data_IF_012855025230
#
_entry.id   IF_012855025230
#
_cell.length_a   1.000
_cell.length_b   1.000
_cell.length_c   1.000
_cell.angle_alpha   90.00
_cell.angle_beta   90.00
_cell.angle_gamma   90.00
#
_symmetry.space_group_name_H-M   'P 1'
#
loop_
_entity.id
_entity.type
_entity.pdbx_description
1 polymer ?
#
# COMPACT_ATOMS: atom_id res chain seq x y z
N UNK A 1 -3.35 25.48 26.16
CA UNK A 1 -1.72 25.80 25.88
C UNK A 1 -1.78 25.97 24.21
N UNK A 2 -1.04 26.79 23.72
CA UNK A 2 -1.21 26.94 22.19
C UNK A 2 -0.21 25.80 22.27
N UNK A 3 -0.53 24.95 21.20
CA UNK A 3 0.12 23.83 20.52
C UNK A 3 0.99 24.53 19.72
N UNK A 4 2.18 24.39 19.89
CA UNK A 4 3.37 25.08 18.94
C UNK A 4 3.14 24.19 17.88
N UNK A 5 3.16 24.75 16.89
CA UNK A 5 3.09 23.69 15.57
C UNK A 5 4.26 23.49 14.52
N UNK A 6 4.49 22.37 15.07
CA UNK A 6 5.92 21.40 14.51
C UNK A 6 5.64 20.38 13.46
N UNK A 7 6.56 20.70 12.58
CA UNK A 7 6.32 19.77 11.23
C UNK A 7 6.81 18.52 11.66
N UNK A 8 5.61 17.57 11.42
CA UNK A 8 6.41 15.94 11.36
C UNK A 8 7.47 15.79 10.35
N UNK A 9 7.70 16.43 9.12
CA UNK A 9 9.06 16.49 8.45
C UNK A 9 10.15 16.71 8.74
N UNK A 10 10.09 17.53 9.41
CA UNK A 10 11.80 17.74 10.45
C UNK A 10 12.03 17.19 11.24
N UNK A 11 10.89 16.33 11.98
CA UNK A 11 10.89 15.91 13.13
C UNK A 11 11.65 14.08 12.87
N UNK A 12 11.13 13.73 11.19
CA UNK A 12 11.54 12.66 10.29
C UNK A 12 13.01 12.55 9.63
N UNK A 13 13.44 13.84 9.33
CA UNK A 13 14.76 14.66 9.01
C UNK A 13 14.07 14.40 7.42
N UNK A 14 12.42 14.20 6.62
CA UNK A 14 11.87 13.88 5.65
C UNK A 14 12.88 14.54 4.18
N UNK A 15 13.02 15.58 4.47
CA UNK A 15 13.76 16.41 3.41
C UNK A 15 15.14 16.58 3.16
N UNK A 16 15.81 15.96 3.95
CA UNK A 16 17.18 16.06 4.40
C UNK A 16 17.76 17.31 4.33
N UNK A 17 18.44 17.69 2.95
CA UNK A 17 19.11 18.96 3.16
C UNK A 17 17.96 19.73 1.77
N UNK A 18 16.90 19.15 1.61
CA UNK A 18 16.41 19.75 0.01
C UNK A 18 15.38 20.57 0.84
N UNK A 19 14.96 21.68 0.02
CA UNK A 19 14.17 22.78 0.26
C UNK A 19 12.44 22.30 -0.45
N UNK A 20 11.56 21.87 0.01
CA UNK A 20 10.36 21.41 -0.55
C UNK A 20 10.17 22.82 -1.28
N UNK A 21 10.09 23.73 -1.28
CA UNK A 21 9.48 24.90 -1.94
C UNK A 21 10.34 25.36 -3.60
N UNK A 22 11.86 24.97 -3.06
CA UNK A 22 12.80 24.78 -4.71
C UNK A 22 12.29 23.25 -5.59
N UNK A 23 11.70 22.20 -4.61
CA UNK A 23 11.47 21.38 -5.19
C UNK A 23 10.14 21.44 -6.20
N UNK A 24 9.67 22.22 -5.48
CA UNK A 24 7.69 22.48 -6.13
C UNK A 24 7.81 22.94 -7.40
N UNK A 25 9.44 24.17 -7.27
CA UNK A 25 9.54 25.13 -8.57
C UNK A 25 10.03 24.41 -9.27
N UNK A 26 11.64 23.58 -9.52
CA UNK A 26 11.86 22.96 -10.13
C UNK A 26 10.63 21.78 -10.71
N UNK A 27 10.02 21.05 -10.15
CA UNK A 27 9.62 20.01 -10.75
C UNK A 27 7.70 19.90 -11.19
N UNK A 28 7.61 21.58 -10.75
CA UNK A 28 5.93 21.71 -10.97
C UNK A 28 5.25 20.29 -9.53
N UNK A 29 4.34 21.29 -9.38
CA UNK A 29 3.29 20.43 -8.66
C UNK A 29 2.36 19.94 -9.44
N UNK A 30 1.08 18.76 -8.85
CA UNK A 30 1.13 18.38 -7.96
C UNK A 30 2.69 17.55 -7.78
N UNK A 31 3.68 16.97 -6.93
CA UNK A 31 4.30 16.36 -7.07
C UNK A 31 4.59 14.91 -5.96
N UNK A 32 4.65 14.11 -6.29
CA UNK A 32 4.88 13.31 -5.24
C UNK A 32 6.61 12.88 -5.10
N UNK A 33 6.91 12.72 -3.79
CA UNK A 33 8.31 12.85 -3.20
C UNK A 33 8.61 11.91 -2.70
N UNK A 34 9.40 10.72 -2.61
CA UNK A 34 9.89 9.20 -2.00
C UNK A 34 11.24 9.64 -1.44
N UNK A 35 11.54 9.22 -0.08
CA UNK A 35 12.43 9.47 0.91
C UNK A 35 12.63 7.77 1.16
N UNK A 36 14.11 7.39 0.34
CA UNK A 36 14.70 6.58 0.17
C UNK A 36 15.26 5.65 1.38
N UNK A 37 15.64 6.69 2.01
CA UNK A 37 16.01 6.31 3.38
C UNK A 37 14.84 6.00 4.47
N UNK A 38 13.75 6.57 4.29
CA UNK A 38 12.89 6.58 4.89
C UNK A 38 12.54 4.86 4.84
N UNK A 39 12.11 4.54 3.43
CA UNK A 39 11.44 3.52 2.96
C UNK A 39 12.27 2.58 3.00
N UNK A 40 13.88 2.29 2.88
CA UNK A 40 14.61 1.75 3.68
C UNK A 40 14.68 1.03 5.03
N UNK A 41 14.32 2.21 5.89
CA UNK A 41 14.59 1.62 6.93
C UNK A 41 12.92 0.99 7.70
N UNK A 42 11.49 1.16 6.51
CA UNK A 42 10.36 0.65 6.57
C UNK A 42 10.71 -0.99 6.35
N UNK A 43 11.44 -1.50 5.49
CA UNK A 43 11.56 -2.61 4.48
C UNK A 43 12.26 -3.38 6.25
N UNK A 44 13.36 -2.30 6.70
CA UNK A 44 14.20 -3.33 7.71
C UNK A 44 13.79 -3.56 8.77
N UNK A 45 12.17 -2.35 9.87
CA UNK A 45 11.59 -2.69 10.46
C UNK A 45 11.19 -4.02 10.32
N UNK A 46 10.52 -4.38 9.49
CA UNK A 46 9.82 -5.45 8.88
C UNK A 46 10.29 -7.06 8.93
N UNK A 47 11.36 -6.96 7.92
CA UNK A 47 12.72 -7.78 8.15
C UNK A 47 12.91 -8.24 9.15
N UNK A 48 13.32 -7.56 10.40
CA UNK A 48 13.75 -7.70 11.92
C UNK A 48 12.42 -7.82 13.14
N UNK A 49 11.18 -7.88 12.43
CA UNK A 49 10.45 -8.49 13.20
C UNK A 49 10.35 -9.48 14.24
N UNK A 50 10.73 -10.47 13.17
CA UNK A 50 10.45 -11.62 14.50
C UNK A 50 12.46 -12.47 14.42
N UNK A 51 12.59 -13.10 15.25
CA UNK A 51 14.05 -14.25 15.18
C UNK A 51 13.33 -15.26 14.68
N UNK A 52 12.41 -15.95 13.92
CA UNK A 52 12.40 -16.99 12.93
C UNK A 52 13.11 -17.07 11.83
N UNK A 53 13.82 -18.28 11.99
CA UNK A 53 15.24 -17.64 10.60
C UNK A 53 14.52 -17.88 8.85
N UNK A 54 13.42 -18.56 8.86
CA UNK A 54 12.12 -18.32 7.81
C UNK A 54 11.51 -17.74 7.12
N UNK A 55 11.67 -16.48 7.64
CA UNK A 55 10.99 -15.73 7.59
C UNK A 55 10.81 -14.44 6.72
N UNK A 56 10.36 -14.48 5.75
CA UNK A 56 9.92 -13.71 4.53
C UNK A 56 8.88 -12.43 4.94
N UNK A 57 9.32 -11.12 3.95
CA UNK A 57 8.54 -9.96 3.83
C UNK A 57 8.12 -10.05 2.47
N UNK A 58 6.84 -10.14 2.05
CA UNK A 58 6.32 -10.35 0.36
C UNK A 58 5.93 -8.41 0.43
N UNK A 59 6.38 -7.55 -0.15
CA UNK A 59 6.14 -6.04 -0.31
C UNK A 59 4.69 -6.35 -1.02
N UNK A 60 3.52 -5.74 -0.64
CA UNK A 60 2.14 -5.47 -1.06
C UNK A 60 1.94 -4.49 -1.97
N UNK A 61 2.37 -5.12 -3.45
CA UNK A 61 2.54 -3.85 -4.37
C UNK A 61 1.81 -2.95 -4.96
N UNK A 62 0.47 -3.39 -4.53
CA UNK A 62 -0.62 -2.40 -4.58
C UNK A 62 -0.55 -0.93 -4.44
N UNK A 63 0.41 -1.06 -2.83
CA UNK A 63 0.47 0.32 -2.40
C UNK A 63 1.35 1.04 -3.31
N UNK A 64 1.66 0.88 -3.75
CA UNK A 64 2.98 1.47 -4.35
C UNK A 64 3.73 0.82 -5.51
N UNK A 65 3.52 0.49 -6.71
CA UNK A 65 3.83 -0.20 -7.57
C UNK A 65 5.46 0.81 -8.77
N UNK A 66 5.41 2.35 -8.28
CA UNK A 66 6.39 2.92 -8.84
C UNK A 66 7.89 1.62 -9.26
N UNK A 67 8.08 2.00 -10.67
CA UNK A 67 9.63 0.91 -10.75
C UNK A 67 10.54 1.30 -10.35
N UNK A 68 11.29 2.72 -9.58
CA UNK A 68 12.24 2.99 -8.60
C UNK A 68 11.93 2.84 -7.15
N UNK A 69 10.50 2.60 -6.83
CA UNK A 69 10.14 2.38 -5.35
C UNK A 69 10.25 1.21 -5.44
N UNK A 70 9.95 -0.49 -6.31
CA UNK A 70 10.10 -1.54 -6.39
C UNK A 70 11.33 -2.10 -6.39
N UNK A 71 12.56 -1.08 -7.09
CA UNK A 71 14.21 -1.75 -7.24
C UNK A 71 14.28 -1.17 -5.85
N UNK A 72 14.21 -0.16 -5.25
CA UNK A 72 14.57 -0.06 -3.54
C UNK A 72 14.16 -1.58 -3.06
N UNK A 73 12.82 -1.63 -3.06
CA UNK A 73 12.30 -2.72 -2.68
C UNK A 73 12.97 -3.85 -2.28
N UNK A 74 13.33 -4.42 -4.30
CA UNK A 74 14.09 -5.42 -4.42
C UNK A 74 15.31 -5.39 -3.70
N UNK A 75 16.01 -4.15 -3.59
CA UNK A 75 17.33 -3.86 -2.95
C UNK A 75 17.79 -4.38 -1.25
N UNK A 76 16.35 -4.17 -0.64
CA UNK A 76 16.76 -4.91 0.61
C UNK A 76 16.29 -6.67 0.77
N UNK A 77 16.48 -7.00 -0.31
CA UNK A 77 15.72 -8.29 -0.17
C UNK A 77 14.84 -8.69 0.53
N UNK A 78 14.13 -8.03 -0.08
CA UNK A 78 12.19 -8.80 0.32
C UNK A 78 11.46 -9.00 -1.03
N UNK A 79 10.63 -9.80 -1.03
CA UNK A 79 9.90 -10.27 -1.76
C UNK A 79 8.58 -9.65 -2.28
N UNK A 80 7.80 -9.87 -3.27
CA UNK A 80 6.65 -9.09 -3.52
C UNK A 80 5.32 -9.77 -3.88
N UNK A 81 4.47 -9.56 -3.42
CA UNK A 81 3.10 -9.70 -4.20
C UNK A 81 1.99 -9.13 -5.02
N UNK A 82 1.70 -9.29 -5.97
CA UNK A 82 1.14 -9.72 -7.28
C UNK A 82 -0.30 -9.92 -7.54
N UNK A 83 -1.08 -8.70 -8.03
CA UNK A 83 -2.98 -8.79 -7.87
C UNK A 83 -3.08 -8.76 -9.34
N UNK A 84 -2.39 -8.54 -10.27
CA UNK A 84 -2.88 -8.13 -11.59
C UNK A 84 -1.42 -8.78 -12.30
N UNK A 85 -1.44 -9.27 -13.94
CA UNK A 85 -0.69 -8.98 -14.95
C UNK A 85 0.74 -8.26 -15.17
N UNK A 86 -0.56 -6.81 -14.84
CA UNK A 86 0.33 -5.79 -14.88
C UNK A 86 1.44 -5.52 -13.55
N UNK A 87 1.12 -5.71 -12.42
CA UNK A 87 2.08 -5.78 -11.52
C UNK A 87 3.00 -6.62 -11.66
N UNK A 88 2.77 -8.20 -12.11
CA UNK A 88 3.75 -9.01 -11.93
C UNK A 88 4.96 -8.83 -13.46
N UNK A 89 4.31 -8.09 -14.63
CA UNK A 89 5.04 -7.03 -15.42
C UNK A 89 6.17 -5.96 -14.57
N UNK A 90 5.74 -5.19 -13.92
CA UNK A 90 6.64 -4.17 -13.09
C UNK A 90 7.65 -4.61 -12.18
N UNK A 91 6.71 -5.55 -11.34
CA UNK A 91 8.15 -6.56 -10.69
C UNK A 91 9.46 -7.24 -11.37
N UNK A 92 8.90 -8.02 -12.29
CA UNK A 92 9.95 -8.62 -13.35
C UNK A 92 11.02 -7.16 -13.90
N UNK A 93 10.28 -6.22 -14.18
CA UNK A 93 11.15 -5.08 -14.75
C UNK A 93 12.13 -4.27 -13.44
N UNK A 94 11.40 -4.34 -12.01
CA UNK A 94 12.62 -3.90 -11.16
C UNK A 94 13.23 -4.52 -10.50
N UNK A 95 13.85 -5.98 -11.13
CA UNK A 95 14.76 -7.21 -10.55
C UNK A 95 14.14 -8.40 -10.24
N UNK A 96 12.79 -8.17 -10.01
CA UNK A 96 12.46 -9.60 -9.04
C UNK A 96 12.52 -11.08 -9.84
N UNK A 97 12.61 -12.03 -9.56
CA UNK A 97 12.96 -13.58 -10.05
C UNK A 97 11.08 -14.33 -10.03
N UNK A 98 11.26 -14.80 -10.84
CA UNK A 98 9.55 -15.07 -10.72
C UNK A 98 9.00 -15.99 -8.99
N UNK A 99 10.11 -16.71 -8.72
CA UNK A 99 9.91 -17.09 -7.15
C UNK A 99 9.62 -16.30 -6.28
N UNK A 100 10.26 -15.04 -6.37
CA UNK A 100 10.05 -14.02 -5.41
C UNK A 100 8.43 -13.32 -6.12
N UNK A 101 7.88 -13.72 -6.66
CA UNK A 101 6.56 -13.22 -6.86
C UNK A 101 5.53 -13.75 -6.24
N UNK A 102 4.45 -13.60 -5.39
CA UNK A 102 3.54 -14.52 -4.81
C UNK A 102 2.35 -13.52 -5.58
N UNK A 103 1.89 -13.96 -6.55
CA UNK A 103 0.44 -14.30 -7.57
C UNK A 103 -0.69 -14.50 -6.41
N UNK A 104 -1.44 -13.36 -6.09
CA UNK A 104 -2.40 -13.33 -5.25
C UNK A 104 -4.02 -13.00 -5.80
N UNK A 105 -4.70 -14.37 -6.38
CA UNK A 105 -5.64 -13.75 -7.46
C UNK A 105 -6.61 -14.15 -6.88
N UNK A 106 -7.44 -12.84 -7.40
CA UNK A 106 -8.80 -12.72 -7.09
C UNK A 106 -10.03 -12.71 -8.27
N UNK A 107 -10.63 -13.28 -8.61
CA UNK A 107 -11.65 -12.63 -9.51
C UNK A 107 -11.11 -12.84 -11.04
N UNK A 108 -10.18 -13.68 -11.43
CA UNK A 108 -9.35 -12.95 -12.40
C UNK A 108 -9.93 -14.14 -13.53
N UNK A 109 -9.99 -13.79 -14.84
CA UNK A 109 -9.77 -14.05 -16.20
C UNK A 109 -8.68 -15.69 -16.28
N UNK A 110 -9.16 -16.65 -17.03
CA UNK A 110 -7.92 -17.76 -17.33
C UNK A 110 -6.97 -16.70 -18.11
N UNK A 111 -6.86 -16.11 -18.81
CA UNK A 111 -6.26 -15.89 -19.59
C UNK A 111 -5.18 -15.29 -18.51
N UNK A 112 -5.46 -14.16 -17.85
CA UNK A 112 -5.07 -13.81 -16.56
C UNK A 112 -3.90 -14.55 -16.00
N UNK A 113 -4.72 -15.88 -15.47
CA UNK A 113 -4.07 -16.52 -14.76
C UNK A 113 -2.99 -18.11 -15.53
N UNK A 114 -3.48 -18.00 -17.12
CA UNK A 114 -2.44 -19.10 -17.72
C UNK A 114 -1.10 -17.41 -17.81
N UNK A 115 -1.24 -16.56 -18.19
CA UNK A 115 -0.04 -15.28 -17.67
C UNK A 115 0.73 -15.89 -16.64
N UNK A 116 0.47 -15.81 -16.03
CA UNK A 116 0.87 -15.90 -14.79
C UNK A 116 1.70 -17.45 -14.64
N UNK A 117 1.06 -18.52 -14.83
CA UNK A 117 1.38 -19.88 -14.98
C UNK A 117 2.92 -19.68 -16.08
N UNK A 118 2.48 -18.82 -17.19
CA UNK A 118 3.58 -19.05 -18.13
C UNK A 118 4.76 -18.13 -17.21
N UNK A 119 4.74 -16.88 -16.58
CA UNK A 119 5.68 -16.48 -16.29
C UNK A 119 6.18 -17.10 -14.85
N UNK A 120 5.62 -18.01 -14.40
CA UNK A 120 6.84 -19.49 -13.56
C UNK A 120 6.36 -18.39 -12.01
N UNK A 121 5.14 -17.58 -11.48
CA UNK A 121 5.07 -17.07 -10.61
C UNK A 121 4.62 -17.85 -9.57
N UNK A 122 4.54 -17.81 -8.23
CA UNK A 122 3.84 -18.97 -6.92
C UNK A 122 2.49 -17.98 -6.81
N UNK A 123 1.33 -19.17 -7.49
CA UNK A 123 0.24 -18.55 -7.53
C UNK A 123 -0.76 -18.88 -6.62
N UNK A 124 -1.51 -18.23 -5.93
CA UNK A 124 -3.12 -18.16 -4.62
C UNK A 124 -3.96 -18.43 -5.36
N UNK A 125 -5.15 -18.85 -5.07
CA UNK A 125 -6.31 -18.98 -5.65
C UNK A 125 -7.02 -19.00 -4.48
N UNK A 126 -8.20 -17.98 -4.38
CA UNK A 126 -8.84 -17.46 -3.26
C UNK A 126 -10.36 -18.24 -3.40
N UNK A 127 -10.95 -19.15 -4.00
CA UNK A 127 -12.45 -19.80 -4.05
C UNK A 127 -12.09 -21.27 -5.21
N UNK A 128 -12.94 -21.77 -4.98
CA UNK A 128 -13.02 -23.36 -5.85
C UNK A 128 -13.07 -23.57 -6.73
N UNK A 129 -14.04 -22.23 -7.92
CA UNK A 129 -14.00 -21.94 -8.94
C UNK A 129 -12.56 -21.71 -9.64
N UNK A 130 -11.95 -21.04 -9.06
CA UNK A 130 -10.37 -20.41 -9.24
C UNK A 130 -9.45 -21.13 -9.54
N UNK A 131 -9.75 -22.07 -8.02
CA UNK A 131 -8.80 -23.77 -7.81
C UNK A 131 -9.21 -24.56 -9.03
N UNK A 132 -10.29 -24.71 -9.47
CA UNK A 132 -10.72 -25.81 -10.83
C UNK A 132 -10.24 -25.14 -12.26
N UNK A 133 -10.11 -23.74 -12.00
CA UNK A 133 -9.70 -23.18 -13.10
C UNK A 133 -8.23 -23.24 -13.47
N UNK A 134 -7.27 -23.17 -12.29
CA UNK A 134 -6.22 -23.61 -12.61
C UNK A 134 -5.75 -24.93 -12.49
N UNK A 135 -6.35 -25.73 -11.98
CA UNK A 135 -6.41 -27.11 -12.50
C UNK A 135 -6.37 -27.57 -14.08
N UNK A 136 -7.69 -27.04 -14.58
CA UNK A 136 -7.52 -27.32 -15.67
C UNK A 136 -6.74 -26.44 -16.85
N UNK A 137 -6.36 -25.53 -16.52
CA UNK A 137 -5.18 -24.60 -17.41
C UNK A 137 -3.72 -25.13 -17.16
N UNK A 138 -3.38 -26.16 -16.20
CA UNK A 138 -2.12 -26.31 -15.49
C UNK A 138 -2.35 -27.99 -14.64
N UNK A 139 -2.95 -28.71 -15.18
CA UNK A 139 -2.73 -29.79 -14.43
C UNK A 139 -1.35 -30.56 -13.94
N UNK A 140 -0.96 -30.53 -12.52
CA UNK A 140 0.04 -30.68 -11.46
C UNK A 140 0.87 -29.33 -10.98
N UNK A 141 0.48 -28.38 -11.25
CA UNK A 141 0.26 -26.98 -11.09
C UNK A 141 1.08 -27.18 -9.39
N UNK A 142 1.64 -26.23 -8.47
CA UNK A 142 1.93 -25.67 -7.52
C UNK A 142 0.98 -24.65 -7.10
N UNK A 143 0.19 -24.92 -6.10
CA UNK A 143 -0.83 -23.58 -5.65
C UNK A 143 -0.83 -23.40 -4.68
N UNK A 144 -0.75 -22.02 -4.22
CA UNK A 144 -1.57 -21.82 -2.68
C UNK A 144 -3.02 -21.42 -2.76
N UNK A 145 -3.59 -21.60 -1.11
CA UNK A 145 -5.05 -21.27 -1.03
C UNK A 145 -5.20 -20.04 -0.18
N UNK A 146 -5.51 -18.79 -0.43
CA UNK A 146 -6.31 -18.04 0.66
C UNK A 146 -7.63 -18.60 1.20
N UNK A 147 -7.13 -18.66 2.27
CA UNK A 147 -8.57 -19.15 3.52
C UNK A 147 -8.90 -18.12 3.92
N UNK A 148 -10.02 -18.04 4.45
CA UNK A 148 -10.85 -16.68 5.14
C UNK A 148 -10.93 -17.26 6.78
N UNK A 149 -10.41 -16.95 7.49
CA UNK A 149 -9.73 -17.51 9.07
C UNK A 149 -11.41 -17.17 10.01
N UNK A 150 -12.12 -15.91 9.10
CA UNK A 150 -13.37 -15.98 10.00
C UNK A 150 -13.42 -14.36 11.16
N UNK A 151 -11.96 -14.07 11.05
CA UNK A 151 -11.23 -12.93 12.18
C UNK A 151 -11.30 -12.04 10.94
N UNK A 152 -11.55 -10.76 10.89
CA UNK A 152 -11.00 -9.32 10.22
C UNK A 152 -10.73 -8.35 11.33
N UNK A 153 -10.38 -7.55 10.84
CA UNK A 153 -9.75 -6.16 11.19
C UNK A 153 -9.48 -5.05 10.05
N UNK A 154 -9.75 -3.95 10.27
CA UNK A 154 -9.42 -2.94 9.24
C UNK A 154 -10.57 -1.48 9.80
N UNK A 155 -9.70 -0.24 9.59
CA UNK A 155 -10.09 1.03 9.98
C UNK A 155 -11.67 1.64 9.58
N UNK A 156 -11.90 0.60 7.88
CA UNK A 156 -12.99 1.35 7.71
C UNK A 156 -13.83 0.01 6.90
N UNK A 157 -14.91 0.04 7.13
CA UNK A 157 -16.04 -1.41 6.32
C UNK A 157 -15.45 -1.91 5.41
N UNK A 158 -14.82 -1.22 4.26
CA UNK A 158 -14.37 -1.25 2.58
C UNK A 158 -12.96 -1.93 2.57
N UNK A 159 -12.34 -1.85 3.66
CA UNK A 159 -10.87 -2.39 3.65
C UNK A 159 -10.34 -3.65 5.13
N UNK A 160 -11.52 -4.20 5.26
CA UNK A 160 -11.78 -5.92 6.24
C UNK A 160 -11.73 -6.71 5.09
N UNK A 161 -10.81 -7.56 4.94
CA UNK A 161 -10.89 -8.42 4.02
C UNK A 161 -10.98 -9.96 4.33
N UNK A 162 -11.08 -10.08 5.69
CA UNK A 162 -11.73 -11.25 6.23
C UNK A 162 -12.90 -10.74 7.17
N UNK A 163 -13.42 -12.61 7.26
CA UNK A 163 -14.77 -12.77 8.42
C UNK A 163 -16.29 -12.66 7.25
N UNK A 164 -17.23 -12.85 8.28
CA UNK A 164 -18.45 -13.15 7.48
C UNK A 164 -19.25 -12.07 5.86
N UNK A 165 -18.69 -11.46 5.72
CA UNK A 165 -19.33 -10.21 4.78
C UNK A 165 -18.29 -9.75 3.78
N UNK A 166 -17.47 -10.59 3.85
CA UNK A 166 -15.99 -10.47 2.58
C UNK A 166 -15.95 -11.29 1.63
N UNK A 167 -15.87 -10.97 0.32
CA UNK A 167 -15.68 -11.40 -0.96
C UNK A 167 -14.66 -12.47 -0.98
N UNK A 168 -13.47 -12.18 0.40
CA UNK A 168 -11.88 -12.96 0.26
C UNK A 168 -11.78 -14.48 0.75
N UNK A 169 -11.46 -15.56 0.04
CA UNK A 169 -10.53 -16.51 0.83
C UNK A 169 -12.07 -17.81 0.74
N UNK A 170 -11.48 -19.03 0.82
CA UNK A 170 -11.99 -20.12 0.89
C UNK A 170 -12.21 -20.06 2.18
N UNK A 171 -14.02 -20.59 3.03
CA UNK A 171 -14.24 -20.90 4.03
C UNK A 171 -13.90 -22.15 4.39
N UNK A 172 -12.90 -22.36 6.24
CA UNK A 172 -12.62 -23.75 6.03
C UNK A 172 -13.03 -24.98 6.31
N UNK A 173 -14.82 -24.53 6.09
CA UNK A 173 -16.04 -25.75 5.45
C UNK A 173 -15.48 -26.34 4.33
N UNK A 174 -15.31 -25.86 3.18
CA UNK A 174 -14.52 -25.81 2.31
C UNK A 174 -13.46 -26.92 1.86
N UNK A 175 -12.94 -27.20 2.74
CA UNK A 175 -11.51 -28.05 2.46
C UNK A 175 -11.65 -29.19 2.37
N UNK A 176 -12.64 -29.89 2.33
CA UNK A 176 -12.82 -31.30 1.76
C UNK A 176 -12.93 -31.08 -0.10
N UNK A 177 -13.58 -30.43 -0.57
CA UNK A 177 -13.96 -29.75 -1.78
C UNK A 177 -12.49 -29.45 -2.23
N UNK A 178 -11.77 -28.25 -1.88
CA UNK A 178 -10.66 -28.20 -1.97
C UNK A 178 -9.55 -29.07 -2.24
N UNK A 179 -9.34 -30.61 -1.33
CA UNK A 179 -9.19 -32.03 -1.49
C UNK A 179 -9.28 -32.47 -2.19
N UNK A 180 -10.16 -32.32 -2.56
CA UNK A 180 -10.89 -32.97 -3.90
C UNK A 180 -10.86 -32.71 -5.47
N UNK A 181 -10.88 -31.24 -5.41
CA UNK A 181 -10.40 -30.63 -6.56
C UNK A 181 -8.55 -30.66 -6.32
N UNK A 182 -7.86 -30.72 -5.78
CA UNK A 182 -6.58 -30.39 -5.90
C UNK A 182 -5.47 -32.45 -6.47
N UNK A 183 -6.57 -32.99 -5.99
CA UNK A 183 -6.78 -34.57 -6.41
C UNK A 183 -7.03 -34.71 -7.86
N UNK A 184 -7.99 -34.27 -7.85
CA UNK A 184 -8.77 -34.48 -9.35
C UNK A 184 -7.75 -34.27 -10.42
N UNK A 185 -7.16 -32.59 -10.04
CA UNK A 185 -5.82 -32.31 -11.10
C UNK A 185 -4.51 -31.98 -10.85
N UNK A 186 -4.01 -33.02 -9.60
CA UNK A 186 -3.14 -33.69 -9.07
C UNK A 186 -2.13 -32.09 -8.84
N UNK A 187 -3.09 -31.13 -8.50
CA UNK A 187 -2.25 -30.20 -7.98
C UNK A 187 -1.72 -30.66 -6.94
N UNK A 188 -0.39 -29.50 -6.71
CA UNK A 188 0.33 -29.46 -5.54
C UNK A 188 0.02 -28.34 -3.97
N UNK A 189 -0.09 -28.57 -3.21
CA UNK A 189 -0.66 -27.30 -2.44
C UNK A 189 0.60 -27.34 -2.10
N UNK A 190 1.08 -25.90 -2.06
CA UNK A 190 2.53 -25.68 -1.40
C UNK A 190 2.49 -24.59 -0.11
N UNK A 191 1.41 -24.10 -0.33
CA UNK A 191 1.10 -23.11 0.55
C UNK A 191 -0.60 -22.50 1.34
N UNK A 192 -0.41 -21.69 1.99
CA UNK A 192 -1.99 -21.08 2.14
C UNK A 192 -1.55 -19.67 2.83
N UNK A 193 -2.62 -18.88 2.50
CA UNK A 193 -2.64 -17.64 3.00
C UNK A 193 -3.41 -16.94 3.75
N UNK A 194 -3.70 -16.10 4.27
CA UNK A 194 -5.01 -15.18 4.92
C UNK A 194 -4.71 -13.53 4.27
N UNK A 195 -5.50 -12.66 4.74
CA UNK A 195 -5.17 -11.06 4.86
C UNK A 195 -6.63 -11.14 5.79
N UNK A 196 -6.18 -10.25 7.18
CA UNK A 196 -7.77 -10.10 7.78
C UNK A 196 -8.07 -8.57 7.19
N UNK A 197 -7.41 -7.17 6.99
CA UNK A 197 -7.67 -6.14 6.45
C UNK A 197 -6.51 -5.37 6.77
N UNK A 198 -6.71 -3.96 6.89
CA UNK A 198 -5.92 -2.50 7.17
C UNK A 198 -5.84 -2.24 8.02
N UNK A 199 -4.80 -1.44 8.26
CA UNK A 199 -4.51 -0.19 9.39
C UNK A 199 -4.93 -1.18 10.60
N UNK A 200 -4.17 -1.92 11.04
CA UNK A 200 -4.34 -2.31 12.31
C UNK A 200 -3.18 -1.65 13.09
N UNK A 201 -3.55 -1.26 14.01
CA UNK A 201 -2.82 -0.42 15.21
C UNK A 201 -2.42 -0.98 16.43
N UNK A 202 -2.92 -2.26 17.16
CA UNK A 202 -2.57 -3.28 17.39
C UNK A 202 -2.76 -4.38 17.06
N UNK A 203 -1.59 -5.45 17.64
CA UNK A 203 -0.86 -6.55 17.04
C UNK A 203 -2.46 -7.82 17.55
N UNK A 204 -3.33 -8.27 18.40
CA UNK A 204 -4.17 -8.73 18.76
C UNK A 204 -4.80 -9.53 18.05
N UNK A 205 -5.52 -8.67 17.03
CA UNK A 205 -6.60 -9.08 15.99
C UNK A 205 -5.49 -10.27 15.05
N UNK A 206 -4.22 -9.72 14.97
CA UNK A 206 -3.26 -9.86 13.98
C UNK A 206 -3.04 -11.28 14.14
N UNK A 207 -2.53 -11.48 15.60
CA UNK A 207 -2.15 -13.14 16.08
C UNK A 207 -3.23 -13.43 16.57
N UNK A 208 -4.43 -13.36 16.60
CA UNK A 208 -5.41 -14.34 16.54
C UNK A 208 -5.99 -14.49 15.18
N UNK A 209 -5.80 -13.94 14.43
CA UNK A 209 -6.08 -14.53 12.73
C UNK A 209 -5.02 -15.52 12.54
N UNK A 210 -3.99 -15.33 12.71
CA UNK A 210 -2.42 -16.09 13.20
C UNK A 210 -2.55 -17.65 13.10
N UNK A 211 -3.33 -17.87 14.63
CA UNK A 211 -3.87 -19.18 15.46
C UNK A 211 -4.53 -19.81 14.49
N UNK A 212 -6.04 -19.05 14.26
CA UNK A 212 -6.49 -19.49 13.13
C UNK A 212 -6.10 -20.13 12.28
N UNK A 213 -5.12 -19.48 11.44
CA UNK A 213 -4.68 -19.82 10.40
C UNK A 213 -3.58 -21.15 9.98
N UNK A 214 -2.65 -21.27 11.34
CA UNK A 214 -2.40 -22.54 12.05
C UNK A 214 -3.37 -23.56 12.00
N UNK A 215 -4.70 -23.46 12.49
CA UNK A 215 -5.44 -24.57 12.83
C UNK A 215 -5.17 -25.41 11.26
N UNK A 216 -5.92 -24.37 10.48
CA UNK A 216 -6.17 -24.60 8.84
C UNK A 216 -4.90 -25.26 8.46
N UNK A 217 -3.86 -24.61 8.71
CA UNK A 217 -2.20 -25.62 8.17
C UNK A 217 -1.98 -26.93 8.40
N UNK A 218 -2.30 -27.44 10.10
CA UNK A 218 -2.65 -28.87 10.79
C UNK A 218 -3.42 -29.48 9.61
N UNK A 219 -4.11 -28.91 8.83
CA UNK A 219 -5.12 -30.06 8.29
C UNK A 219 -4.33 -30.29 6.72
N UNK A 220 -3.51 -30.15 6.84
CA UNK A 220 -2.67 -30.35 5.17
C UNK A 220 -1.19 -30.71 5.57
N UNK A 221 -0.55 -31.33 4.80
CA UNK A 221 0.99 -32.10 4.63
C UNK A 221 1.68 -31.31 3.87
N UNK A 222 2.76 -31.33 4.16
CA UNK A 222 3.83 -30.68 2.62
C UNK A 222 3.50 -29.00 2.57
N UNK A 223 3.26 -28.38 3.19
CA UNK A 223 3.61 -27.10 3.02
C UNK A 223 4.95 -26.52 2.99
N UNK A 224 5.33 -25.85 2.00
CA UNK A 224 6.29 -24.81 1.85
C UNK A 224 6.58 -23.76 2.95
N UNK A 225 5.56 -23.13 2.54
CA UNK A 225 4.78 -21.84 3.81
C UNK A 225 3.59 -21.65 3.75
N UNK A 226 3.18 -20.69 5.03
CA UNK A 226 2.32 -19.92 6.01
C UNK A 226 2.92 -18.60 5.31
N UNK A 227 1.42 -18.15 5.02
CA UNK A 227 1.36 -16.30 4.69
C UNK A 227 0.43 -15.96 5.61
N UNK A 228 0.74 -15.07 6.45
CA UNK A 228 0.28 -14.12 7.51
C UNK A 228 -0.86 -13.23 7.23
N UNK A 229 -0.38 -12.93 6.08
CA UNK A 229 -1.08 -11.44 5.08
C UNK A 229 -0.66 -9.78 5.69
N UNK A 230 -1.28 -8.97 5.66
CA UNK A 230 -0.62 -7.64 5.51
C UNK A 230 -1.48 -7.15 6.43
N UNK A 231 -1.47 -5.64 6.83
CA UNK A 231 -2.37 -4.56 7.78
C UNK A 231 -1.86 -4.17 8.10
N UNK A 232 -0.29 -4.18 8.58
CA UNK A 232 0.39 -3.35 9.32
C UNK A 232 -0.35 -1.88 8.86
N UNK A 233 -0.12 -0.90 10.39
CA UNK A 233 -0.96 0.52 10.10
C UNK A 233 0.52 1.77 10.44
N UNK A 234 0.15 2.79 10.01
CA UNK A 234 0.56 3.47 10.51
C UNK A 234 0.13 4.90 11.80
N UNK A 235 0.69 5.29 12.49
CA UNK A 235 -0.28 6.87 12.84
C UNK A 235 -0.03 7.92 11.53
N UNK A 236 -1.58 8.11 11.33
CA UNK A 236 -1.48 9.20 10.63
C UNK A 236 -2.04 10.45 11.18
N UNK A 237 -2.34 10.43 12.17
CA UNK A 237 -2.52 11.61 13.13
C UNK A 237 -1.55 12.12 14.41
N UNK A 238 -0.04 11.91 13.49
CA UNK A 238 1.15 12.30 14.34
C UNK A 238 1.38 13.89 15.09
N UNK A 239 0.52 14.67 14.80
CA UNK A 239 0.06 16.13 15.31
C UNK A 239 -0.75 15.93 16.45
N UNK A 240 -1.16 14.84 16.59
CA UNK A 240 -2.23 14.34 17.78
C UNK A 240 -1.32 13.44 18.30
N UNK A 241 -0.39 13.00 18.82
CA UNK A 241 0.54 12.41 19.15
C UNK A 241 -0.29 10.72 19.32
N UNK A 242 -0.63 10.52 17.99
CA UNK A 242 -1.24 9.04 17.79
C UNK A 242 -0.02 8.03 17.60
N UNK A 243 -0.34 7.28 18.52
CA UNK A 243 1.18 6.06 18.86
C UNK A 243 1.47 5.04 17.52
N UNK A 244 2.76 4.56 17.53
CA UNK A 244 3.29 4.22 16.30
C UNK A 244 2.48 2.21 16.49
N UNK A 245 2.13 1.89 15.81
CA UNK A 245 2.00 0.42 16.04
C UNK A 245 3.73 -0.26 17.03
N UNK A 246 3.09 -0.88 18.15
CA UNK A 246 4.71 -1.30 18.92
C UNK A 246 5.07 -2.59 17.73
N UNK A 247 6.06 -2.92 17.10
CA UNK A 247 6.70 -3.82 16.41
C UNK A 247 7.63 -4.87 17.45
N UNK A 248 7.95 -4.30 18.00
CA UNK A 248 8.25 -4.97 19.34
C UNK A 248 7.56 -6.12 20.00
N UNK A 249 6.36 -5.66 20.77
CA UNK A 249 5.30 -6.32 21.02
C UNK A 249 5.24 -7.00 20.54
N UNK A 250 4.50 -6.89 19.09
CA UNK A 250 4.02 -7.57 18.02
C UNK A 250 4.80 -8.55 17.37
N UNK A 251 6.24 -8.36 17.34
CA UNK A 251 7.07 -9.48 16.98
C UNK A 251 7.35 -10.28 18.14
N UNK A 252 7.46 -10.52 19.32
CA UNK A 252 7.62 -10.95 20.47
C UNK A 252 6.30 -12.00 20.12
N UNK A 253 5.47 -11.66 19.90
CA UNK A 253 3.88 -12.28 20.17
C UNK A 253 3.78 -13.05 18.90
N UNK A 254 4.20 -12.62 17.58
CA UNK A 254 3.86 -13.62 16.30
C UNK A 254 5.56 -14.66 16.85
N UNK A 255 6.54 -14.23 16.51
CA UNK A 255 7.65 -15.35 17.01
C UNK A 255 7.50 -16.27 18.26
N UNK A 256 6.94 -15.94 19.16
CA UNK A 256 6.42 -16.77 20.11
C UNK A 256 5.58 -17.98 19.50
N UNK A 257 4.40 -17.54 18.35
CA UNK A 257 3.48 -18.28 17.49
C UNK A 257 3.78 -19.34 16.77
N UNK A 258 5.07 -18.50 15.83
CA UNK A 258 6.13 -18.79 14.86
C UNK A 258 6.74 -20.44 15.16
N UNK A 259 7.41 -20.26 16.25
CA UNK A 259 7.88 -21.04 16.69
C UNK A 259 7.04 -22.32 17.29
N UNK A 260 6.03 -22.15 18.20
CA UNK A 260 5.02 -23.19 18.12
C UNK A 260 4.74 -24.02 17.50
N UNK A 261 4.07 -23.35 16.14
CA UNK A 261 3.44 -23.75 15.00
C UNK A 261 4.49 -24.58 14.63
N UNK A 262 5.55 -24.09 14.04
CA UNK A 262 6.95 -24.94 13.52
C UNK A 262 7.64 -26.48 14.20
N UNK A 263 7.64 -26.31 15.80
CA UNK A 263 7.48 -27.60 16.47
C UNK A 263 6.19 -28.74 16.37
N UNK A 264 4.76 -27.79 16.33
CA UNK A 264 3.62 -28.76 16.72
C UNK A 264 3.54 -29.62 14.94
N UNK A 265 3.47 -28.71 14.37
CA UNK A 265 3.92 -29.04 12.63
C UNK A 265 5.24 -30.24 12.03
N UNK A 266 5.99 -30.09 12.81
CA UNK A 266 7.21 -31.44 12.86
C UNK A 266 8.15 -30.78 11.64
N UNK A 267 8.10 -29.52 10.95
CA UNK A 267 8.65 -29.21 10.05
C UNK A 267 9.22 -27.77 10.07
N UNK A 268 10.62 -27.80 9.17
CA UNK A 268 11.05 -26.11 8.97
C UNK A 268 9.82 -25.28 8.13
N UNK A 269 8.76 -24.55 8.22
CA UNK A 269 8.10 -24.33 7.63
C UNK A 269 8.61 -22.73 7.21
N UNK A 270 8.49 -22.02 5.40
CA UNK A 270 8.95 -20.62 5.72
C UNK A 270 7.36 -19.67 5.78
N UNK A 271 7.32 -18.18 7.15
CA UNK A 271 6.37 -17.70 7.74
C UNK A 271 6.30 -16.64 6.35
N UNK A 272 5.41 -15.95 5.95
CA UNK A 272 5.19 -14.87 4.86
C UNK A 272 4.52 -13.59 6.09
N UNK A 273 5.14 -12.48 5.62
CA UNK A 273 3.70 -11.33 5.85
C UNK A 273 4.21 -10.59 4.43
N UNK A 274 2.74 -9.73 4.53
CA UNK A 274 2.54 -8.84 3.26
C UNK A 274 1.88 -7.39 3.64
N UNK A 275 3.14 -6.99 3.99
CA UNK A 275 3.04 -5.31 4.15
C UNK A 275 2.69 -4.10 2.99
N UNK A 276 1.97 -3.37 2.74
CA UNK A 276 1.82 -2.48 1.86
C UNK A 276 2.18 -1.09 2.58
N UNK A 277 1.29 -0.80 3.14
CA UNK A 277 1.09 0.30 3.48
C UNK A 277 2.36 0.80 4.89
N UNK A 278 2.38 0.22 5.87
CA UNK A 278 4.08 0.21 6.85
C UNK A 278 5.03 0.90 5.90
N UNK A 279 5.55 0.16 4.88
CA UNK A 279 6.46 -0.01 4.55
C UNK A 279 6.53 1.08 3.36
N UNK A 280 5.68 1.94 2.44
CA UNK A 280 5.37 2.56 1.85
C UNK A 280 5.15 4.19 2.18
N UNK A 281 3.84 4.46 3.39
CA UNK A 281 3.47 5.48 3.37
C UNK A 281 4.03 6.67 3.59
N UNK A 282 5.19 5.99 4.77
CA UNK A 282 5.52 7.50 5.49
C UNK A 282 6.39 7.99 4.68
N UNK A 283 7.23 7.07 3.80
CA UNK A 283 8.16 7.49 3.06
C UNK A 283 7.86 8.54 1.83
N UNK A 284 7.02 9.19 1.74
CA UNK A 284 6.33 9.75 -0.01
C UNK A 284 5.32 11.26 0.99
N UNK A 285 5.61 12.42 0.75
CA UNK A 285 4.74 13.21 0.58
C UNK A 285 4.14 13.94 -0.86
N UNK A 286 2.93 14.61 -0.90
CA UNK A 286 3.03 14.93 -2.00
C UNK A 286 3.07 16.73 -1.70
N UNK A 287 3.71 17.46 -2.49
CA UNK A 287 3.86 18.51 -2.21
C UNK A 287 2.87 19.37 -3.61
N UNK A 288 2.21 20.16 -2.93
CA UNK A 288 0.52 20.62 -3.80
C UNK A 288 0.76 22.18 -3.62
N UNK A 289 0.67 22.90 -4.85
CA UNK A 289 0.70 24.56 -4.91
C UNK A 289 -1.20 25.30 -4.32
N UNK A 290 -0.99 26.31 -3.51
CA UNK A 290 -2.13 27.07 -3.24
C UNK A 290 -2.35 28.05 -4.45
N UNK A 291 -3.30 27.74 -4.98
CA UNK A 291 -3.84 28.40 -6.01
C UNK A 291 -4.72 29.89 -5.80
N UNK A 292 -6.04 29.05 -4.74
CA UNK A 292 -7.10 30.01 -4.24
C UNK A 292 -7.39 30.33 -2.70
N UNK A 293 -7.31 31.22 -2.14
CA UNK A 293 -7.79 31.28 -0.91
C UNK A 293 -9.44 31.85 -0.92
N UNK A 294 -10.33 31.78 -0.59
CA UNK A 294 -11.81 32.22 -0.29
C UNK A 294 -12.46 31.74 0.89
N UNK A 295 -13.31 32.64 0.85
CA UNK A 295 -14.31 32.84 2.19
C UNK A 295 -15.92 32.37 1.68
N UNK A 296 -16.34 31.39 2.21
CA UNK A 296 -18.33 31.49 1.98
C UNK A 296 -18.59 30.95 3.08
N UNK A 297 -19.31 32.21 3.16
CA UNK A 297 -20.20 32.12 4.97
C UNK A 297 -19.12 32.25 5.70
N UNK A 298 -18.83 31.66 6.84
CA UNK A 298 -18.27 31.21 7.97
C UNK A 298 -16.92 30.39 7.45
N UNK A 299 -16.65 29.32 6.50
CA UNK A 299 -15.87 28.70 6.09
C UNK A 299 -14.66 29.50 4.98
N UNK A 300 -13.61 29.41 5.43
CA UNK A 300 -12.43 29.49 4.39
C UNK A 300 -12.25 28.50 3.78
N UNK A 301 -12.00 28.31 2.83
CA UNK A 301 -11.42 27.30 1.47
C UNK A 301 -10.09 27.49 0.91
N UNK A 302 -9.59 26.73 0.91
CA UNK A 302 -8.19 26.57 0.46
C UNK A 302 -7.66 25.19 -0.82
N UNK A 303 -7.69 26.41 -1.86
CA UNK A 303 -7.23 25.78 -3.03
C UNK A 303 -6.55 25.65 -3.96
N UNK A 304 -5.42 24.28 -4.16
CA UNK A 304 -4.64 23.71 -4.58
C UNK A 304 -4.59 23.05 -5.98
N UNK A 305 -3.58 22.57 -6.61
CA UNK A 305 -4.01 21.79 -7.56
C UNK A 305 -3.35 19.91 -7.08
N UNK A 306 -3.73 20.07 -6.18
CA UNK A 306 -4.12 18.40 -6.26
C UNK A 306 -5.09 18.35 -5.18
N UNK A 307 -6.05 17.11 -6.57
CA UNK A 307 -7.65 16.76 -6.14
C UNK A 307 -7.61 15.64 -5.94
N UNK A 308 -8.68 15.19 -5.81
CA UNK A 308 -9.06 13.64 -5.45
C UNK A 308 -8.72 12.96 -6.59
N UNK A 309 -8.29 13.10 -7.83
CA UNK A 309 -8.08 12.18 -9.42
C UNK A 309 -5.93 12.26 -8.64
N UNK A 310 -5.48 12.74 -7.86
CA UNK A 310 -4.54 13.11 -6.97
C UNK A 310 -3.89 11.63 -6.11
N UNK A 311 -4.87 12.12 -5.37
CA UNK A 311 -4.59 11.38 -4.00
C UNK A 311 -6.21 10.83 -3.88
N UNK A 312 -7.13 9.84 -4.11
CA UNK A 312 -8.32 9.26 -3.81
C UNK A 312 -8.42 9.26 -2.19
N UNK A 313 -7.99 8.86 -1.58
CA UNK A 313 -8.11 7.93 -0.17
C UNK A 313 -8.63 9.09 0.81
N UNK A 314 -8.84 10.53 0.49
CA UNK A 314 -9.42 10.76 1.46
C UNK A 314 -10.93 11.36 0.93
N UNK A 315 -11.76 10.92 0.15
CA UNK A 315 -12.99 11.23 -0.58
C UNK A 315 -13.52 9.38 -0.67
N UNK A 316 -12.96 8.75 -0.98
CA UNK A 316 -13.00 6.85 -0.92
C UNK A 316 -13.07 6.49 0.86
N UNK A 317 -12.09 6.90 1.73
CA UNK A 317 -11.93 5.76 2.70
C UNK A 317 -12.52 6.95 4.05
N UNK A 318 -12.44 8.44 3.78
CA UNK A 318 -12.52 9.24 4.82
C UNK A 318 -11.06 9.63 5.17
N UNK A 319 -10.16 8.77 4.72
CA UNK A 319 -8.89 8.72 5.35
C UNK A 319 -7.71 10.38 5.60
N UNK A 320 -7.72 10.04 7.14
CA UNK A 320 -6.81 11.63 7.12
C UNK A 320 -5.11 11.24 6.83
N UNK A 321 -5.14 12.61 6.30
CA UNK A 321 -3.30 12.95 6.05
C UNK A 321 -3.11 14.55 6.56
N UNK A 322 -2.11 14.03 7.77
CA UNK A 322 -1.38 15.16 7.86
C UNK A 322 -0.80 16.12 6.82
N UNK A 323 -0.63 17.63 7.01
CA UNK A 323 -0.46 18.46 6.30
C UNK A 323 0.36 19.59 6.55
N UNK A 324 1.26 19.90 6.21
CA UNK A 324 2.22 21.18 6.16
C UNK A 324 2.15 22.10 5.49
N UNK A 325 2.98 23.46 5.43
CA UNK A 325 2.72 24.28 5.17
C UNK A 325 4.38 24.92 4.89
N UNK A 326 4.79 24.91 3.47
CA UNK A 326 6.18 26.02 2.97
C UNK A 326 6.03 27.08 2.24
N UNK A 327 6.63 27.89 2.72
CA UNK A 327 7.18 28.81 2.22
C UNK A 327 8.36 29.48 1.99
N UNK A 328 8.85 30.56 0.58
CA UNK A 328 9.52 30.86 0.30
C UNK A 328 10.93 31.44 1.35
N UNK A 329 9.86 32.67 2.33
CA UNK A 329 11.03 33.55 2.99
C UNK A 329 10.49 34.10 4.80
N UNK A 330 9.52 33.01 4.84
CA UNK A 330 9.14 33.22 6.27
C UNK A 330 8.26 31.77 6.43
N UNK A 331 8.76 31.49 7.30
CA UNK A 331 8.46 30.61 8.96
C UNK A 331 6.77 30.40 8.85
N UNK A 332 5.61 29.71 8.66
CA UNK A 332 4.04 30.00 9.05
C UNK A 332 4.09 30.60 10.12
N UNK A 333 3.15 31.16 10.82
CA UNK A 333 2.58 31.75 12.12
C UNK A 333 2.48 30.23 12.91
N UNK A 334 2.46 30.72 13.75
CA UNK A 334 2.36 29.68 15.37
C UNK A 334 1.41 29.77 15.36
N UNK A 335 0.11 31.00 15.05
CA UNK A 335 -1.35 30.86 15.07
C UNK A 335 -2.15 30.35 14.34
N UNK A 336 -3.38 29.69 14.53
CA UNK A 336 -3.75 28.38 13.37
C UNK A 336 -5.64 29.25 13.12
N UNK A 337 -5.95 28.89 12.62
CA UNK A 337 -7.28 28.99 11.99
C UNK A 337 -7.91 27.83 11.66
N UNK A 338 -9.05 28.36 11.43
CA UNK A 338 -10.45 26.41 10.80
C UNK A 338 -10.00 26.49 9.23
N UNK A 339 -9.48 25.62 8.35
CA UNK A 339 -10.01 25.67 7.12
C UNK A 339 -10.02 24.43 6.42
N UNK A 340 -10.53 24.26 5.17
CA UNK A 340 -10.85 23.50 4.43
C UNK A 340 -10.37 23.34 3.21
N UNK A 341 -9.03 22.29 3.23
CA UNK A 341 -8.39 21.95 1.59
C UNK A 341 -9.31 21.50 0.67
N UNK A 342 -8.71 22.09 -0.52
CA UNK A 342 -10.12 21.63 -1.63
C UNK A 342 -9.10 21.58 -3.15
N UNK A 343 -8.97 20.48 -3.80
CA UNK A 343 -8.57 20.70 -4.90
C UNK A 343 -9.14 21.11 -5.79
N UNK A 344 -9.11 20.77 -6.92
CA UNK A 344 -8.91 21.44 -8.51
C UNK A 344 -9.97 20.52 -9.50
N UNK A 345 -10.66 19.46 -8.67
CA UNK A 345 -11.83 18.89 -9.69
C UNK A 345 -13.04 19.04 -9.22
N UNK A 346 -13.80 19.36 -10.73
CA UNK A 346 -15.50 19.71 -10.17
C UNK A 346 -16.38 18.82 -9.84
N UNK A 347 -16.27 18.25 -8.38
CA UNK A 347 -16.87 17.71 -7.80
C UNK A 347 -16.71 17.99 -6.23
N UNK A 348 -18.23 18.57 -5.51
CA UNK A 348 -18.08 18.61 -4.23
C UNK A 348 -17.54 18.14 -3.19
N UNK A 349 -17.53 16.44 -3.86
CA UNK A 349 -16.64 15.74 -2.62
C UNK A 349 -15.25 16.14 -2.89
N UNK A 350 -14.87 16.81 -4.08
CA UNK A 350 -13.08 17.22 -3.73
C UNK A 350 -12.19 18.19 -2.64
N UNK A 351 -12.42 17.32 -1.32
CA UNK A 351 -11.81 17.53 -0.11
C UNK A 351 -10.87 16.83 0.38
N UNK A 352 -9.77 17.70 0.81
CA UNK A 352 -8.48 16.33 0.62
C UNK A 352 -8.83 16.84 2.29
N UNK A 353 -8.89 17.86 2.83
CA UNK A 353 -9.07 17.91 4.74
C UNK A 353 -9.81 19.44 5.15
N UNK A 354 -11.02 18.58 5.78
CA UNK A 354 -12.29 19.40 6.38
C UNK A 354 -11.71 20.05 7.40
N UNK A 355 -12.41 21.49 7.64
CA UNK A 355 -12.33 22.03 8.92
C UNK A 355 -10.89 21.84 9.86
N UNK A 356 -9.93 21.75 9.44
CA UNK A 356 -8.50 21.36 9.74
C UNK A 356 -7.99 22.93 10.44
N UNK A 357 -7.35 22.87 12.06
CA UNK A 357 -6.62 23.81 12.11
C UNK A 357 -5.08 24.04 11.87
N UNK A 358 -5.17 24.61 10.81
CA UNK A 358 -3.77 24.73 10.24
C UNK A 358 -2.95 26.57 10.52
N UNK A 359 -1.47 26.96 10.04
CA UNK A 359 -1.07 27.76 9.85
C UNK A 359 -1.61 28.72 9.02
N UNK A 360 -2.02 29.65 9.30
CA UNK A 360 -1.98 30.72 8.37
C UNK A 360 -1.44 30.06 6.94
N UNK A 361 -2.76 30.34 5.42
CA UNK A 361 -2.07 29.77 4.27
C UNK A 361 -2.64 30.81 3.53
N UNK A 362 -1.89 31.26 2.45
CA UNK A 362 -1.96 32.23 1.51
C UNK A 362 -1.66 31.86 0.12
N UNK A 363 -2.39 32.09 -0.63
CA UNK A 363 -1.62 31.64 -2.53
C UNK A 363 -0.59 32.03 -2.64
N UNK A 364 -0.09 31.09 -3.56
CA UNK A 364 0.90 30.63 -3.77
C UNK A 364 2.15 29.70 -2.61
N UNK A 365 1.78 29.63 -1.37
CA UNK A 365 1.97 28.91 -0.44
C UNK A 365 2.52 27.08 -1.04
N UNK A 366 3.42 26.14 -0.63
CA UNK A 366 3.19 25.00 -0.97
C UNK A 366 2.45 24.03 0.24
N UNK A 367 2.06 23.57 0.08
CA UNK A 367 1.16 22.43 0.71
C UNK A 367 1.74 21.17 0.73
N UNK A 368 2.25 20.51 1.74
CA UNK A 368 2.96 19.07 2.01
C UNK A 368 1.51 18.18 2.50
N UNK A 369 1.35 17.13 1.76
CA UNK A 369 0.32 16.49 2.25
C UNK A 369 1.13 14.86 2.32
N UNK A 370 1.16 15.02 3.89
CA UNK A 370 2.07 13.70 4.15
C UNK A 370 1.18 12.29 4.34
N UNK A 371 2.14 10.99 4.17
CA UNK A 371 2.26 10.10 4.31
C UNK A 371 1.33 9.63 3.22
N UNK A 372 1.22 9.81 2.22
CA UNK A 372 0.95 9.73 0.80
C UNK A 372 1.84 8.72 -0.43
N UNK A 373 2.50 7.49 0.60
CA UNK A 373 3.50 6.74 -0.35
C UNK A 373 2.58 5.58 -0.85
N UNK A 374 1.14 5.36 0.32
CA UNK A 374 0.51 3.76 0.31
C UNK A 374 -0.82 4.48 -0.69
N UNK A 375 -1.13 3.89 -1.88
CA UNK A 375 -2.60 4.00 -2.29
C UNK A 375 -2.46 5.36 -2.65
N UNK A 376 -1.58 6.14 -2.91
CA UNK A 376 -1.61 7.39 -3.72
C UNK A 376 -1.57 7.31 -4.82
N UNK A 377 -0.32 7.33 -5.76
CA UNK A 377 -0.44 7.44 -7.49
C UNK A 377 -0.82 6.30 -7.75
N UNK A 378 -0.52 4.86 -7.06
CA UNK A 378 -1.40 3.91 -7.42
C UNK A 378 -2.74 3.68 -7.85
N UNK A 379 -3.53 4.62 -7.18
CA UNK A 379 -4.90 5.19 -7.34
C UNK A 379 -5.07 6.75 -8.03
N UNK A 380 -3.66 7.30 -8.61
CA UNK A 380 -4.20 8.37 -9.48
C UNK A 380 -4.95 7.94 -10.45
N UNK A 381 -5.68 9.37 -11.03
CA UNK A 381 -6.73 8.85 -12.33
C UNK A 381 -6.31 10.55 -13.41
N UNK A 382 -6.62 10.61 -14.63
CA UNK A 382 -7.02 11.28 -15.23
C UNK A 382 -8.52 12.23 -15.38
N UNK A 383 -8.99 12.01 -14.14
CA UNK A 383 -10.48 12.73 -13.81
C UNK A 383 -10.60 14.01 -14.32
N UNK A 384 -11.78 14.38 -14.86
CA UNK A 384 -11.98 15.72 -15.41
C UNK A 384 -10.75 15.83 -16.55
N UNK A 385 -9.69 15.02 -17.26
CA UNK A 385 -8.80 15.57 -18.30
C UNK A 385 -7.46 15.94 -16.94
N UNK A 386 -7.35 15.72 -16.16
CA UNK A 386 -6.19 16.24 -15.72
C UNK A 386 -5.24 15.23 -15.53
N UNK A 387 -3.80 15.93 -15.88
CA UNK A 387 -2.52 15.14 -16.30
C UNK A 387 -2.11 14.68 -14.55
N UNK A 388 -2.07 13.49 -14.94
CA UNK A 388 -0.59 12.94 -13.48
C UNK A 388 0.14 13.55 -13.10
N UNK A 389 0.78 13.38 -12.02
CA UNK A 389 1.94 14.37 -11.54
C UNK A 389 2.90 13.68 -12.34
N UNK A 390 4.00 14.22 -11.69
CA UNK A 390 5.55 13.44 -11.99
C UNK A 390 6.34 12.95 -10.33
N UNK A 391 6.73 11.98 -10.30
CA UNK A 391 7.37 11.66 -9.01
C UNK A 391 8.86 11.69 -9.08
N UNK A 392 9.54 11.84 -7.77
CA UNK A 392 10.81 12.27 -7.46
C UNK A 392 10.84 11.65 -6.38
N UNK A 393 12.45 10.80 -6.24
CA UNK A 393 13.02 10.52 -4.99
C UNK A 393 14.13 10.93 -4.32
N UNK A 394 14.37 11.11 -2.90
CA UNK A 394 15.55 11.65 -2.72
C UNK A 394 16.21 10.31 -2.30
N UNK A 395 17.17 10.34 -2.64
CA UNK A 395 18.36 9.14 -2.57
C UNK A 395 18.83 9.44 -1.34
N UNK A 396 19.51 8.18 -0.44
CA UNK A 396 20.63 8.35 0.85
C UNK A 396 21.61 9.27 0.82
N UNK A 397 21.87 9.59 -0.56
CA UNK A 397 23.49 10.31 -0.76
C UNK A 397 22.86 11.51 -1.19
N UNK A 398 21.46 11.91 -0.89
CA UNK A 398 21.14 13.56 -0.67
C UNK A 398 21.00 13.80 -2.22
N UNK A 399 20.78 13.33 -2.96
CA UNK A 399 20.74 13.60 -4.50
C UNK A 399 19.22 13.36 -5.06
N UNK A 400 18.92 14.05 -5.70
CA UNK A 400 17.03 14.30 -6.21
C UNK A 400 17.10 13.75 -7.37
N UNK A 401 16.73 12.76 -7.57
CA UNK A 401 16.36 12.24 -9.15
C UNK A 401 14.76 11.99 -9.45
N UNK A 402 14.64 12.06 -11.00
CA UNK A 402 13.32 12.13 -11.12
C UNK A 402 12.99 10.53 -11.57
N UNK A 403 11.95 10.22 -11.06
CA UNK A 403 11.71 8.13 -11.16
C UNK A 403 10.13 8.64 -11.97
N UNK A 404 9.10 9.22 -12.14
CA UNK A 404 8.24 9.42 -13.25
C UNK A 404 8.01 10.71 -13.56
N UNK A 405 8.34 11.32 -15.14
CA UNK A 405 8.11 12.55 -15.72
C UNK A 405 6.39 12.42 -15.77
N UNK A 406 6.29 14.23 -15.41
CA UNK A 406 4.40 14.38 -15.13
C UNK A 406 3.94 14.16 -16.64
N UNK A 407 2.58 13.53 -16.98
CA UNK A 407 1.76 13.42 -18.04
C UNK A 407 1.97 14.74 -19.05
N UNK A 408 1.90 14.77 -20.17
CA UNK A 408 1.35 16.04 -21.21
C UNK A 408 0.16 15.56 -21.73
N UNK A 409 -0.50 16.86 -22.41
CA UNK A 409 -1.42 16.52 -23.00
C UNK A 409 -1.83 15.21 -24.30
N UNK A 410 -0.48 15.29 -24.57
CA UNK A 410 -0.63 14.10 -25.39
C UNK A 410 -0.71 12.94 -25.21
N UNK A 411 -0.40 12.77 -23.89
CA UNK A 411 -0.43 11.11 -23.23
C UNK A 411 -2.18 10.78 -23.09
N UNK A 412 -2.98 11.86 -23.16
CA UNK A 412 -4.38 11.88 -22.99
C UNK A 412 -5.48 11.14 -24.03
N UNK A 413 -3.92 11.38 -25.08
CA UNK A 413 -4.49 10.64 -26.92
C UNK A 413 -3.62 9.75 -27.46
N UNK A 414 -3.07 8.79 -26.37
CA UNK A 414 -1.58 8.04 -26.41
C UNK A 414 -2.39 6.64 -27.31
N UNK A 415 -3.78 6.28 -26.81
CA UNK A 415 -4.84 5.19 -27.18
C UNK A 415 -5.61 5.31 -27.91
N UNK A 416 -6.29 6.73 -28.05
CA UNK A 416 -7.27 6.88 -28.89
C UNK A 416 -7.67 6.98 -30.11
N UNK A 417 -8.51 6.51 -30.46
CA UNK A 417 -8.62 6.20 -32.07
C UNK A 417 -9.66 7.73 -32.57
N UNK A 418 -9.19 8.66 -33.25
CA UNK A 418 -10.60 9.36 -33.70
C UNK A 418 -11.59 9.18 -35.10
N UNK A 419 -12.72 9.43 -34.48
CA UNK A 419 -13.66 9.07 -35.56
C UNK A 419 -13.11 9.24 -36.89
N UNK A 420 -12.97 9.03 -38.18
CA UNK A 420 -12.79 9.28 -39.50
C UNK A 420 -14.12 10.33 -39.64
N UNK A 421 -14.18 11.55 -40.65
CA UNK A 421 -14.77 12.79 -40.65
C UNK A 421 -16.58 12.03 -40.79
N UNK A 422 -16.75 12.99 -39.34
CA UNK A 422 -18.56 13.08 -39.15
C UNK A 422 -19.00 13.78 -40.02
#
# INVERSE_FOLDING_TARGET
MNKIYTKVTDQMNFWEDQDPVALAKKYGTPLYVTNERILRQRCRDLKNLVTYPKFVVDYSAKANCGLAFLQVIHSEGLEVDAMSPGEIYMEKKAGFTSDQIFYICNNVSAEEMEYAVKEGVVISVDSLSQLEQLGQIAPGHEVSIRFNPGVGAGHHEKVVTAGKKTKFGIEPKYIPQVKELIEKYNLKLIGINQHIGSLFMTGEAFVASIAALFEIAKQFKGLRFVDMGGGFGIPYKKEFDEAPLDLKELGQAVDAALYKFAEEYGEQIIFRIEPGRYISAESNVILSTVHAVKHNHDKKFVGCDCGFNVLQRPIMYDSYHGMEIYRESEEPSETTETVTIVGNICESGDILAKDRELPEIRKGDVLGILDAGAYGFTMASNYNNRLRPAEIMIRENGQVVLTREREVLEDLMRHVIPLEEV
#
